data_IF_885616540757
#
_entry.id   IF_885616540757
#
_cell.length_a   1.000
_cell.length_b   1.000
_cell.length_c   1.000
_cell.angle_alpha   90.00
_cell.angle_beta   90.00
_cell.angle_gamma   90.00
#
_symmetry.space_group_name_H-M   'P 1'
#
loop_
_entity.id
_entity.type
_entity.pdbx_description
1 polymer ?
#
# COMPACT_ATOMS: atom_id res chain seq x y z
N UNK A 1 6.75 1.19 -12.31
CA UNK A 1 8.53 0.35 -11.86
C UNK A 1 8.02 -0.90 -11.69
N UNK A 2 6.82 -1.43 -11.35
CA UNK A 2 6.51 -3.10 -11.81
C UNK A 2 7.04 -3.85 -10.34
N UNK A 3 7.02 -3.33 -9.35
CA UNK A 3 7.29 -3.74 -7.89
C UNK A 3 5.63 -3.98 -7.34
N UNK A 4 5.88 -5.13 -6.78
CA UNK A 4 4.91 -5.98 -6.21
C UNK A 4 3.61 -4.74 -5.34
N UNK A 5 2.61 -5.00 -5.37
CA UNK A 5 1.93 -3.91 -4.22
C UNK A 5 0.73 -5.27 -3.80
N UNK A 6 0.87 -4.80 -2.46
CA UNK A 6 0.12 -5.45 -1.40
C UNK A 6 -1.05 -4.59 -0.90
N UNK A 7 -1.94 -5.74 -0.08
CA UNK A 7 -2.83 -5.22 1.04
C UNK A 7 -2.41 -5.29 2.06
N UNK A 8 -3.40 -4.51 3.61
CA UNK A 8 -2.78 -4.90 4.83
C UNK A 8 -3.87 -5.45 5.23
N UNK A 9 -4.71 -6.76 6.05
CA UNK A 9 -5.67 -6.58 6.22
C UNK A 9 -6.49 -6.15 7.66
N UNK A 10 -5.73 -5.30 8.36
CA UNK A 10 -6.09 -4.01 9.11
C UNK A 10 -6.09 -3.23 8.83
N UNK A 11 -6.47 -2.53 7.72
CA UNK A 11 -6.41 -1.13 6.77
C UNK A 11 -8.54 -1.75 6.59
N UNK A 12 -8.76 0.07 6.70
CA UNK A 12 -10.30 -0.38 6.61
C UNK A 12 -10.51 0.52 5.01
N UNK A 13 -11.74 0.54 4.28
CA UNK A 13 -11.55 1.24 3.36
C UNK A 13 -11.46 2.87 4.08
N UNK A 14 -10.70 3.29 2.74
CA UNK A 14 -9.95 4.90 2.87
C UNK A 14 -9.31 4.91 4.31
N UNK A 15 -8.96 4.03 4.69
CA UNK A 15 -8.01 4.29 5.99
C UNK A 15 -6.84 3.49 5.89
N UNK A 16 -5.70 3.86 6.24
CA UNK A 16 -4.33 3.21 6.69
C UNK A 16 -3.99 3.04 7.70
N UNK A 17 -4.11 2.00 8.35
CA UNK A 17 -3.47 1.83 9.67
C UNK A 17 -1.97 1.22 9.88
N UNK A 18 -1.06 1.70 9.08
CA UNK A 18 0.19 1.31 8.63
C UNK A 18 1.17 2.34 8.87
N UNK A 19 1.58 3.11 10.17
CA UNK A 19 2.47 4.46 10.39
C UNK A 19 3.80 3.63 11.01
N UNK A 20 4.85 4.31 11.34
CA UNK A 20 6.07 4.86 11.91
C UNK A 20 7.28 2.89 11.60
N UNK A 21 6.89 1.85 12.78
CA UNK A 21 7.55 1.05 12.13
C UNK A 21 7.14 0.15 11.06
N UNK A 22 5.75 0.26 11.02
CA UNK A 22 4.95 -0.65 10.04
C UNK A 22 5.24 0.01 8.38
N UNK A 23 5.58 1.22 8.79
CA UNK A 23 5.65 1.92 7.34
C UNK A 23 6.87 1.97 6.79
N UNK A 24 8.03 1.68 7.69
CA UNK A 24 9.33 1.36 7.29
C UNK A 24 9.92 -0.05 6.74
N UNK A 25 9.25 -0.75 7.42
CA UNK A 25 8.89 -2.30 6.48
C UNK A 25 8.23 -2.16 5.57
N UNK A 26 6.72 -1.71 5.49
CA UNK A 26 5.67 -1.67 4.43
C UNK A 26 5.24 -0.29 3.94
N UNK A 27 6.65 0.18 2.90
CA UNK A 27 5.94 1.56 2.25
C UNK A 27 5.04 2.14 1.89
N UNK A 28 4.55 2.54 2.22
CA UNK A 28 3.17 3.53 1.43
C UNK A 28 3.02 3.93 -0.15
N UNK A 29 2.13 3.13 -0.65
CA UNK A 29 2.46 3.46 -2.23
C UNK A 29 1.96 4.95 -2.08
N UNK A 30 2.77 5.95 -2.39
CA UNK A 30 2.31 7.70 -1.99
C UNK A 30 2.03 7.93 -3.30
N UNK A 31 0.99 8.64 -3.77
CA UNK A 31 1.00 9.39 -5.50
C UNK A 31 1.75 11.00 -5.37
N UNK A 32 1.85 11.26 -6.42
CA UNK A 32 2.11 12.88 -7.03
C UNK A 32 0.90 13.39 -6.05
N UNK A 33 1.06 14.73 -6.06
CA UNK A 33 0.91 15.70 -5.55
C UNK A 33 -0.46 16.13 -6.52
N UNK A 34 -0.23 16.25 -7.76
CA UNK A 34 -1.31 16.38 -8.89
C UNK A 34 -2.08 15.03 -9.50
N UNK A 35 -1.75 14.17 -8.57
CA UNK A 35 -2.69 12.77 -8.82
C UNK A 35 -4.00 12.76 -8.84
N UNK A 36 -5.04 11.52 -9.39
CA UNK A 36 -6.19 12.07 -9.57
C UNK A 36 -6.62 10.55 -9.26
N UNK A 37 -8.17 9.97 -8.57
CA UNK A 37 -8.42 8.88 -8.92
C UNK A 37 -8.73 8.55 -9.85
N UNK A 38 -8.87 7.61 -10.32
CA UNK A 38 -9.31 7.10 -11.58
C UNK A 38 -9.56 5.25 -11.95
N UNK A 39 -10.47 5.10 -12.00
CA UNK A 39 -11.41 3.23 -11.89
C UNK A 39 -11.63 2.93 -10.92
N UNK A 40 -10.86 2.31 -10.63
CA UNK A 40 -10.61 1.15 -8.98
C UNK A 40 -9.78 1.90 -8.21
N UNK A 41 -9.25 2.82 -8.53
CA UNK A 41 -7.91 3.51 -8.02
C UNK A 41 -8.53 4.63 -6.95
N UNK A 42 -8.14 4.83 -5.82
CA UNK A 42 -8.35 6.39 -5.49
C UNK A 42 -7.43 6.54 -4.40
N UNK A 43 -7.20 8.03 -3.82
CA UNK A 43 -6.77 8.05 -2.98
C UNK A 43 -7.41 8.30 -1.70
N UNK A 44 -5.74 7.54 -0.38
CA UNK A 44 -6.45 7.91 1.09
C UNK A 44 -5.56 8.79 1.34
N UNK A 45 -5.86 10.19 2.40
CA UNK A 45 -5.20 10.78 3.04
C UNK A 45 -4.58 10.07 4.60
N UNK A 46 -3.91 10.13 4.72
CA UNK A 46 -2.60 9.75 5.37
C UNK A 46 -2.77 10.78 6.43
N UNK A 47 -2.60 10.23 7.67
CA UNK A 47 -2.71 10.79 8.94
C UNK A 47 -1.52 12.33 8.60
N UNK A 48 -0.09 12.10 8.39
CA UNK A 48 0.70 13.02 8.32
C UNK A 48 0.29 13.80 6.71
N UNK A 49 -0.43 13.60 5.99
CA UNK A 49 -0.81 14.51 5.01
C UNK A 49 -0.44 13.99 3.47
N UNK A 50 -0.02 12.65 3.49
CA UNK A 50 0.66 12.38 2.18
C UNK A 50 -0.95 11.62 1.69
N UNK A 51 -0.91 11.65 0.32
CA UNK A 51 -1.76 10.57 -0.39
C UNK A 51 -0.93 9.50 -0.82
N UNK A 52 -2.11 8.44 0.03
CA UNK A 52 -1.85 7.18 -0.74
C UNK A 52 -2.61 6.79 -1.49
N UNK A 53 -2.13 5.74 -2.79
CA UNK A 53 -3.24 5.29 -3.71
C UNK A 53 -3.30 4.02 -3.13
N UNK A 54 -4.66 3.69 -3.25
CA UNK A 54 -5.39 2.59 -2.92
C UNK A 54 -6.66 1.90 -4.57
N UNK A 55 -6.72 0.92 -4.15
CA UNK A 55 -7.61 -0.44 -4.93
C UNK A 55 -8.55 -1.00 -4.13
N UNK A 56 -9.73 -0.44 -5.09
CA UNK A 56 -11.18 -0.82 -4.40
C UNK A 56 -10.97 -0.28 -3.45
N UNK A 57 -10.57 0.74 -2.52
CA UNK A 57 -10.78 0.90 -1.14
C UNK A 57 -9.59 0.89 -0.86
N UNK A 58 -8.95 -0.47 -0.61
CA UNK A 58 -7.61 -0.34 0.39
C UNK A 58 -6.79 -0.07 0.17
N UNK A 59 -5.78 0.78 1.18
CA UNK A 59 -4.41 1.34 0.97
C UNK A 59 -3.40 0.03 0.47
N UNK A 60 -3.00 0.81 -0.03
CA UNK A 60 -1.52 -0.22 -1.02
C UNK A 60 -0.12 -0.07 -0.75
N UNK A 61 0.57 -0.68 -0.61
CA UNK A 61 1.97 -1.23 0.10
C UNK A 61 2.67 -1.52 -0.64
N UNK A 62 3.95 -1.26 -0.97
CA UNK A 62 5.49 -1.83 -1.19
C UNK A 62 6.09 -2.80 0.19
N UNK A 63 6.82 -4.01 -0.27
CA UNK A 63 7.53 -4.52 0.72
C UNK A 63 9.10 -4.16 0.96
N UNK A 64 9.10 -3.82 1.93
CA UNK A 64 10.68 -3.74 1.90
C UNK A 64 11.95 -4.71 1.92
N UNK A 65 11.39 -6.21 2.05
CA UNK A 65 12.01 -7.40 1.30
C UNK A 65 12.22 -7.62 0.07
N UNK A 66 10.99 -7.18 -0.90
CA UNK A 66 11.31 -7.43 -2.08
C UNK A 66 12.61 -6.79 -2.92
N UNK A 67 13.12 -7.11 -3.70
CA UNK A 67 14.36 -6.27 -4.27
C UNK A 67 14.29 -6.32 -5.43
N UNK A 68 13.57 -7.40 -6.03
CA UNK A 68 12.85 -6.78 -7.73
C UNK A 68 11.56 -6.81 -7.81
N UNK A 69 10.97 -6.17 -9.26
CA UNK A 69 9.89 -6.83 -9.62
C UNK A 69 9.04 -7.96 -10.01
N UNK A 70 8.48 -8.66 -9.74
CA UNK A 70 7.84 -9.79 -9.56
C UNK A 70 8.29 -10.63 -8.32
N UNK A 71 8.94 -10.03 -7.45
CA UNK A 71 9.09 -10.71 -6.04
C UNK A 71 8.09 -10.70 -5.14
N UNK A 72 7.68 -11.20 -4.64
CA UNK A 72 6.29 -11.44 -3.59
C UNK A 72 6.27 -12.02 -2.19
N UNK A 73 7.71 -11.79 -1.71
CA UNK A 73 8.36 -12.19 -0.69
C UNK A 73 7.52 -11.35 0.67
N UNK A 74 6.47 -10.83 0.52
CA UNK A 74 5.80 -10.41 1.83
C UNK A 74 4.17 -11.18 1.64
N UNK A 75 3.97 -11.80 0.77
CA UNK A 75 2.64 -12.49 0.97
C UNK A 75 2.64 -13.35 1.87
N UNK A 76 0.95 -13.52 2.93
CA UNK A 76 1.10 -14.18 3.92
C UNK A 76 2.23 -13.43 5.21
N UNK A 77 2.77 -12.63 5.22
CA UNK A 77 3.40 -11.95 5.99
C UNK A 77 2.92 -11.92 7.55
N UNK A 78 2.44 -12.08 8.33
CA UNK A 78 1.69 -11.96 9.95
C UNK A 78 0.40 -12.30 9.43
N UNK A 79 -0.10 -13.47 8.26
CA UNK A 79 -1.50 -13.64 7.83
C UNK A 79 -1.95 -12.54 7.43
N UNK A 80 -1.50 -10.91 7.89
CA UNK A 80 -2.41 -9.43 7.45
C UNK A 80 -1.83 -9.15 5.92
N UNK A 81 -0.98 -9.31 5.57
CA UNK A 81 -0.48 -8.94 4.36
C UNK A 81 -0.55 -10.14 3.01
N UNK A 82 -1.27 -9.02 2.01
CA UNK A 82 -1.65 -10.29 0.51
C UNK A 82 -1.15 -9.61 -0.51
N UNK A 83 -0.52 -10.56 -1.45
CA UNK A 83 -0.68 -9.73 -2.57
C UNK A 83 -1.75 -8.88 -3.37
N UNK A 84 -1.60 -7.59 -3.76
CA UNK A 84 -2.91 -7.31 -4.57
C UNK A 84 -3.49 -8.15 -5.50
N UNK A 85 -4.44 -8.42 -6.22
CA UNK A 85 -4.74 -9.35 -6.98
C UNK A 85 -6.07 -9.05 -7.59
#
# INVERSE_FOLDING_TARGET
>A
EGMTLYIFDKDAPGTSNCYDGCAGSWPPFIAETDASAEGNFSLVTRKDGAEQWAFKGMPLYYWAGDSAPGDVNGDGVGGVWHVLK
#
